data_IF_177723691262
#
_entry.id   IF_177723691262
#
_cell.length_a   1.000
_cell.length_b   1.000
_cell.length_c   1.000
_cell.angle_alpha   90.00
_cell.angle_beta   90.00
_cell.angle_gamma   90.00
#
_symmetry.space_group_name_H-M   'P 1'
#
loop_
_entity.id
_entity.type
_entity.pdbx_description
1 polymer ?
#
# COMPACT_ATOMS: atom_id res chain seq x y z
N UNK A 1 5.66 -1.25 34.06
CA UNK A 1 4.73 -1.41 33.64
C UNK A 1 5.09 -1.55 31.79
N UNK A 2 3.74 -2.14 31.09
CA UNK A 2 3.85 -2.02 29.71
C UNK A 2 4.22 -1.23 29.00
N UNK A 3 5.06 -1.20 28.00
CA UNK A 3 4.41 0.51 26.63
C UNK A 3 3.12 -0.03 25.78
N UNK A 4 2.57 0.48 25.72
CA UNK A 4 1.69 0.62 25.16
C UNK A 4 1.91 -0.33 23.78
N UNK A 5 1.44 -1.20 23.30
CA UNK A 5 2.26 -1.53 22.19
C UNK A 5 1.65 -1.34 21.25
N UNK A 6 2.89 -0.46 20.85
CA UNK A 6 2.37 0.17 19.01
C UNK A 6 2.00 -0.75 18.00
N UNK A 7 2.33 -2.10 18.13
CA UNK A 7 1.63 -2.94 17.14
C UNK A 7 0.29 -3.12 17.23
N UNK A 8 -0.58 -2.38 18.32
CA UNK A 8 -1.65 -2.53 18.52
C UNK A 8 -2.83 -1.39 17.20
N UNK A 9 -1.36 -0.42 17.43
CA UNK A 9 -2.10 0.88 16.44
C UNK A 9 -1.96 0.53 15.09
N UNK A 10 -2.70 -0.25 14.75
CA UNK A 10 -2.59 -0.15 12.92
C UNK A 10 -3.29 0.08 12.14
N UNK A 11 -2.73 0.85 11.37
CA UNK A 11 -3.58 1.76 10.76
C UNK A 11 -3.50 1.16 9.27
N UNK A 12 -5.00 1.15 8.62
CA UNK A 12 -5.38 0.68 7.45
C UNK A 12 -5.73 1.69 6.55
N UNK A 13 -5.36 1.70 5.06
CA UNK A 13 -5.19 2.95 4.08
C UNK A 13 -5.80 2.20 2.72
N UNK A 14 -6.52 1.98 2.28
CA UNK A 14 -7.01 2.70 1.07
C UNK A 14 -6.59 3.02 0.31
N UNK A 15 -5.68 2.86 -1.02
CA UNK A 15 -5.27 3.28 -2.02
C UNK A 15 -5.64 3.40 -3.17
N UNK A 16 -5.77 4.56 -4.57
CA UNK A 16 -5.72 4.10 -5.87
C UNK A 16 -4.79 4.98 -6.57
N UNK A 17 -3.77 4.49 -7.29
CA UNK A 17 -3.13 5.27 -7.94
C UNK A 17 -3.73 5.13 -9.59
N UNK A 18 -3.57 6.49 -9.87
CA UNK A 18 -3.94 6.58 -11.46
C UNK A 18 -2.92 7.13 -12.12
N UNK A 19 -2.36 6.74 -13.43
CA UNK A 19 -1.37 7.53 -14.18
C UNK A 19 -1.23 5.67 -15.18
N UNK A 20 -0.03 6.11 -15.97
CA UNK A 20 0.71 4.99 -16.18
C UNK A 20 0.85 3.95 -15.29
N UNK A 21 0.11 2.96 -15.20
CA UNK A 21 0.53 2.15 -14.05
C UNK A 21 0.18 0.62 -13.88
N UNK A 22 -0.45 0.47 -15.08
CA UNK A 22 -0.37 -1.24 -15.76
C UNK A 22 0.55 -1.04 -16.92
N UNK A 23 0.76 -2.66 -16.66
CA UNK A 23 1.79 -2.97 -17.78
C UNK A 23 2.77 -2.77 -17.46
N UNK A 24 3.25 -2.31 -16.14
CA UNK A 24 4.87 -1.44 -15.93
C UNK A 24 5.52 -2.18 -14.49
N UNK A 25 5.17 -3.06 -14.21
CA UNK A 25 5.45 -3.92 -13.17
C UNK A 25 5.07 -3.18 -12.13
N UNK A 26 4.40 -2.46 -11.92
CA UNK A 26 4.21 -1.55 -10.67
C UNK A 26 3.35 -2.87 -9.69
N UNK A 27 2.22 -3.78 -9.87
CA UNK A 27 2.19 -4.37 -8.51
C UNK A 27 2.88 -5.15 -8.33
N UNK A 28 4.07 -5.83 -8.79
CA UNK A 28 5.66 -6.71 -8.39
C UNK A 28 6.02 -6.01 -7.78
N UNK A 29 6.24 -4.24 -7.69
CA UNK A 29 7.27 -3.40 -7.08
C UNK A 29 7.00 -3.25 -6.26
N UNK A 30 5.48 -2.81 -5.79
CA UNK A 30 4.47 -2.70 -4.60
C UNK A 30 4.44 -3.34 -3.77
N UNK A 31 4.52 -5.17 -4.13
CA UNK A 31 4.67 -6.20 -3.43
C UNK A 31 6.10 -6.15 -2.28
N UNK A 32 7.33 -5.93 -3.46
CA UNK A 32 8.55 -5.75 -2.92
C UNK A 32 8.65 -4.75 -1.48
N UNK A 33 7.89 -3.70 -2.29
CA UNK A 33 8.65 -2.15 -1.58
C UNK A 33 7.65 -2.99 -0.21
N UNK A 34 6.60 -3.18 -0.38
CA UNK A 34 5.81 -3.86 1.50
C UNK A 34 6.65 -4.83 1.78
N UNK A 35 6.87 -5.95 1.56
CA UNK A 35 7.69 -6.63 2.07
C UNK A 35 8.73 -5.88 3.06
N UNK A 36 9.59 -4.91 2.39
CA UNK A 36 10.65 -4.59 2.29
C UNK A 36 10.47 -3.49 3.53
N UNK A 37 9.33 -2.99 3.96
CA UNK A 37 8.22 -2.24 4.85
C UNK A 37 8.02 -2.91 5.87
N UNK A 38 7.53 -4.49 5.63
CA UNK A 38 6.72 -5.01 6.57
C UNK A 38 5.51 -5.02 6.24
N UNK A 39 4.82 -4.02 5.26
CA UNK A 39 3.54 -3.65 5.30
C UNK A 39 3.06 -4.75 4.80
N UNK A 40 1.51 -5.19 4.84
CA UNK A 40 0.59 -5.86 5.19
C UNK A 40 -0.95 -5.68 4.02
N UNK A 41 -1.50 -6.32 3.32
CA UNK A 41 -2.54 -5.75 2.43
C UNK A 41 -2.32 -6.61 0.98
N UNK A 42 -2.84 -6.02 0.03
CA UNK A 42 -2.72 -6.19 -1.21
C UNK A 42 -2.77 -5.06 -2.14
N UNK A 43 -2.36 -5.44 -3.30
CA UNK A 43 -2.23 -4.59 -4.52
C UNK A 43 -3.13 -5.70 -6.16
N UNK A 44 -4.03 -4.73 -6.45
CA UNK A 44 -4.67 -4.80 -7.46
C UNK A 44 -5.06 -3.89 -8.77
N UNK A 45 -4.73 -4.28 -10.04
CA UNK A 45 -5.11 -3.69 -11.46
C UNK A 45 -6.89 -3.50 -11.10
N UNK A 46 -7.40 -2.32 -11.56
CA UNK A 46 -8.45 -2.00 -12.03
C UNK A 46 -8.87 -2.24 -13.09
N UNK A 47 -10.19 -2.32 -13.40
CA UNK A 47 -11.01 -2.33 -14.28
C UNK A 47 -10.38 -0.79 -15.70
N UNK A 48 -10.46 0.05 -15.03
CA UNK A 48 -9.96 1.79 -15.46
C UNK A 48 -8.32 2.15 -15.40
N UNK A 49 -7.89 1.11 -15.01
CA UNK A 49 -6.31 1.40 -15.39
C UNK A 49 -6.18 1.71 -14.36
N UNK A 50 -6.39 1.66 -13.12
CA UNK A 50 -5.88 2.28 -12.10
C UNK A 50 -5.44 1.09 -11.28
N UNK A 51 -4.58 1.37 -10.40
CA UNK A 51 -4.31 0.15 -9.39
C UNK A 51 -4.32 0.63 -8.10
N UNK A 52 -5.42 -0.29 -7.44
CA UNK A 52 -5.64 -0.27 -5.41
C UNK A 52 -4.93 -1.31 -5.45
N UNK A 53 -4.96 -0.30 -3.71
CA UNK A 53 -4.05 -1.30 -2.48
C UNK A 53 -4.47 -0.92 -1.90
N UNK A 54 -4.67 -1.88 -0.66
CA UNK A 54 -5.12 -1.56 0.57
C UNK A 54 -3.36 -1.95 1.59
N UNK A 55 -2.82 -1.15 2.05
CA UNK A 55 -1.99 -1.11 3.21
C UNK A 55 -1.79 -0.85 4.51
N UNK A 56 -1.64 -1.84 5.58
CA UNK A 56 -1.89 -1.94 6.64
C UNK A 56 -0.41 -2.39 7.05
N UNK A 57 -0.14 -1.41 8.49
CA UNK A 57 1.02 -1.32 9.12
C UNK A 57 0.82 -0.39 10.14
N UNK A 58 1.84 -0.37 10.80
CA UNK A 58 2.26 1.32 11.84
C UNK A 58 2.43 2.16 11.17
N UNK A 59 2.02 3.25 11.67
CA UNK A 59 1.85 4.91 11.25
C UNK A 59 3.32 4.98 10.30
N UNK A 60 4.44 5.03 10.90
CA UNK A 60 5.83 4.81 10.22
C UNK A 60 5.69 4.58 8.97
N UNK A 61 5.45 2.86 8.92
CA UNK A 61 5.36 1.98 7.75
C UNK A 61 4.61 2.54 6.59
N UNK A 62 2.98 2.92 7.21
CA UNK A 62 1.83 3.38 6.33
C UNK A 62 2.22 4.60 5.16
N UNK A 63 3.24 5.56 6.01
CA UNK A 63 3.62 6.76 5.36
C UNK A 63 4.36 6.48 4.52
N UNK A 64 5.73 5.37 4.81
CA UNK A 64 6.62 5.25 4.36
C UNK A 64 6.10 4.60 2.56
N UNK A 65 5.07 3.54 2.87
CA UNK A 65 4.49 2.72 1.91
C UNK A 65 3.83 4.18 0.71
N UNK A 66 3.29 5.02 1.36
CA UNK A 66 2.33 5.54 1.07
C UNK A 66 3.13 6.86 0.10
N UNK A 67 4.39 7.43 0.58
CA UNK A 67 5.70 8.08 -0.13
C UNK A 67 6.01 7.31 -0.99
N UNK A 68 6.24 5.69 -1.09
CA UNK A 68 6.55 5.28 -2.64
C UNK A 68 5.70 4.96 -3.42
N UNK A 69 4.35 4.70 -3.05
CA UNK A 69 3.45 5.04 -4.24
C UNK A 69 3.24 5.88 -5.09
N UNK A 70 3.50 7.13 -4.32
CA UNK A 70 3.59 8.40 -5.19
C UNK A 70 4.35 8.46 -6.29
N UNK A 71 5.39 7.95 -6.08
CA UNK A 71 6.17 7.53 -7.56
C UNK A 71 5.97 6.28 -7.87
N UNK A 72 6.05 5.08 -7.87
CA UNK A 72 6.35 3.90 -8.40
C UNK A 72 7.70 3.43 -8.62
N UNK A 73 7.68 2.69 -9.23
CA UNK A 73 8.74 2.12 -9.95
C UNK A 73 8.88 2.58 -11.07
N UNK A 74 10.04 3.06 -11.64
CA UNK A 74 10.82 3.90 -12.77
C UNK A 74 10.10 3.50 -14.38
N UNK A 75 9.40 2.74 -14.20
CA UNK A 75 8.89 2.39 -15.57
C UNK A 75 7.21 3.41 -15.24
N UNK A 76 6.93 3.27 -14.40
CA UNK A 76 5.42 4.16 -13.86
C UNK A 76 5.30 5.76 -13.75
N UNK A 77 4.27 5.76 -14.67
CA UNK A 77 4.00 7.69 -14.33
C UNK A 77 2.84 7.69 -13.60
N UNK A 78 2.75 7.80 -12.21
CA UNK A 78 2.03 7.93 -11.31
C UNK A 78 1.05 9.95 -11.42
N UNK A 79 0.01 9.59 -11.95
CA UNK A 79 -0.42 10.84 -11.88
C UNK A 79 -1.13 11.38 -10.58
N UNK A 80 -1.74 10.57 -10.20
CA UNK A 80 -2.38 11.10 -8.96
C UNK A 80 -2.18 9.81 -7.63
N UNK A 81 -2.92 9.84 -6.60
CA UNK A 81 -2.58 9.09 -5.58
C UNK A 81 -3.53 9.66 -4.52
N UNK A 82 -4.66 8.60 -4.19
CA UNK A 82 -5.76 8.98 -3.05
C UNK A 82 -5.70 8.15 -2.17
N UNK A 83 -6.00 8.16 -0.94
CA UNK A 83 -5.71 7.30 0.20
C UNK A 83 -6.61 8.02 1.08
N UNK A 84 -7.55 6.72 1.49
CA UNK A 84 -8.12 7.25 2.77
C UNK A 84 -8.33 6.21 3.71
N UNK A 85 -7.91 6.41 4.85
CA UNK A 85 -7.84 5.26 6.07
C UNK A 85 -9.53 4.61 6.03
N UNK A 86 -8.82 3.17 6.19
CA UNK A 86 -10.03 2.52 6.74
C UNK A 86 -10.41 2.19 8.10
N UNK A 87 -10.96 2.20 8.96
CA UNK A 87 -11.44 1.70 10.16
C UNK A 87 -11.74 0.16 9.95
N UNK A 88 -10.53 -1.16 10.61
CA UNK A 88 -11.42 -2.30 10.47
C UNK A 88 -10.50 -2.55 11.28
N UNK A 89 -11.14 -4.29 12.00
CA UNK A 89 -10.36 -5.08 12.76
C UNK A 89 -9.94 -6.34 12.12
N UNK A 90 -10.18 -5.69 10.74
CA UNK A 90 -9.48 -7.03 10.04
C UNK A 90 -7.96 -7.14 9.60
N UNK A 91 -7.22 -7.99 10.11
CA UNK A 91 -5.68 -7.99 9.82
C UNK A 91 -5.27 -9.35 8.87
N UNK A 92 -4.23 -8.00 8.27
CA UNK A 92 -3.71 -9.24 6.88
C UNK A 92 -2.41 -9.50 7.43
N UNK A 93 -2.05 -10.80 7.21
CA UNK A 93 -0.82 -11.78 7.21
C UNK A 93 0.05 -11.74 7.20
N UNK A 94 -0.25 -11.30 5.39
CA UNK A 94 1.09 -10.77 4.29
C UNK A 94 0.72 -9.74 3.47
N UNK A 95 1.54 -9.30 2.67
CA UNK A 95 1.31 -8.46 1.42
C UNK A 95 1.12 -9.22 0.11
N UNK A 96 0.13 -9.17 -1.03
CA UNK A 96 -0.26 -10.02 -2.24
C UNK A 96 -0.51 -9.64 -3.09
N UNK A 97 0.17 -10.14 -4.27
CA UNK A 97 -0.84 -9.36 -5.92
C UNK A 97 -1.68 -10.00 -5.93
N UNK A 98 -2.69 -9.18 -6.08
CA UNK A 98 -4.12 -10.11 -6.86
C UNK A 98 -4.55 -9.47 -8.11
#
# INVERSE_FOLDING_TARGET
>A
MSEPDLDARVETYYVRVRGTVQGVGFRHATVRQAHALRIRGYVANLEDGSVEAVIQGSANQVDRMLSWLRHGPPAARVKSVESEERYTEKRYERFEQH
#
